data_IF_419695503521
#
_entry.id   IF_419695503521
#
_cell.length_a   1.000
_cell.length_b   1.000
_cell.length_c   1.000
_cell.angle_alpha   90.00
_cell.angle_beta   90.00
_cell.angle_gamma   90.00
#
_symmetry.space_group_name_H-M   'P 1'
#
loop_
_entity.id
_entity.type
_entity.pdbx_description
1 polymer ?
#
# COMPACT_ATOMS: atom_id res chain seq x y z
N UNK A 1 -33.75 -2.19 -5.69
CA UNK A 1 -32.81 -2.60 -4.72
C UNK A 1 -32.14 -3.79 -4.63
N UNK A 2 -31.07 -4.02 -5.10
CA UNK A 2 -30.08 -5.17 -5.47
C UNK A 2 -30.04 -5.72 -3.98
N UNK A 3 -29.88 -6.97 -4.12
CA UNK A 3 -29.46 -7.96 -3.01
C UNK A 3 -28.31 -8.42 -3.77
N UNK A 4 -27.15 -8.18 -2.71
CA UNK A 4 -25.78 -8.52 -2.82
C UNK A 4 -25.58 -9.90 -2.02
N UNK A 5 -25.33 -10.71 -2.92
CA UNK A 5 -25.12 -12.15 -2.27
C UNK A 5 -23.51 -11.91 -1.64
N UNK A 6 -23.33 -12.61 -0.57
CA UNK A 6 -21.54 -12.08 -0.64
C UNK A 6 -20.99 -13.74 0.27
N UNK A 7 -19.62 -14.15 -0.28
CA UNK A 7 -19.43 -15.42 0.35
C UNK A 7 -19.14 -15.03 1.35
N UNK A 8 -19.16 -16.35 2.21
CA UNK A 8 -18.91 -16.26 3.46
C UNK A 8 -17.55 -17.04 4.01
N UNK A 9 -16.61 -16.15 4.45
CA UNK A 9 -15.29 -16.32 4.54
C UNK A 9 -14.70 -16.61 6.04
N UNK A 10 -13.63 -17.46 6.13
CA UNK A 10 -13.12 -18.06 7.17
C UNK A 10 -12.28 -17.29 8.28
N UNK A 11 -12.86 -16.32 8.96
CA UNK A 11 -12.60 -15.33 9.56
C UNK A 11 -11.47 -15.90 10.79
N UNK A 12 -11.73 -17.08 10.88
CA UNK A 12 -10.22 -17.63 11.86
C UNK A 12 -8.90 -17.83 11.15
N UNK A 13 -9.21 -17.37 10.01
CA UNK A 13 -7.94 -17.80 9.05
C UNK A 13 -7.40 -16.65 8.27
N UNK A 14 -7.06 -15.18 8.66
CA UNK A 14 -6.83 -14.88 8.16
C UNK A 14 -5.19 -14.58 7.19
N UNK A 15 -4.51 -13.64 6.61
CA UNK A 15 -2.95 -14.28 5.54
C UNK A 15 -2.34 -14.13 6.83
N UNK A 16 -2.44 -13.61 8.03
CA UNK A 16 -1.06 -13.21 9.07
C UNK A 16 -0.96 -14.10 9.82
N UNK A 17 -2.22 -15.37 9.63
CA UNK A 17 -1.73 -17.06 10.25
C UNK A 17 -0.69 -17.50 9.81
N UNK A 18 -0.43 -17.53 8.00
CA UNK A 18 0.45 -17.57 7.47
C UNK A 18 2.12 -17.42 8.12
N UNK A 19 3.01 -18.39 8.46
CA UNK A 19 3.92 -18.48 8.92
C UNK A 19 5.16 -17.99 7.79
N UNK A 20 5.03 -18.05 6.81
CA UNK A 20 5.88 -17.96 5.67
C UNK A 20 5.75 -16.16 5.09
N UNK A 21 6.71 -15.77 5.58
CA UNK A 21 6.45 -13.76 5.18
C UNK A 21 6.55 -14.00 3.68
N UNK A 22 7.07 -14.57 3.03
CA UNK A 22 7.66 -14.37 1.37
C UNK A 22 6.37 -14.73 0.57
N UNK A 23 5.99 -16.15 1.27
CA UNK A 23 3.99 -16.85 0.91
C UNK A 23 3.05 -15.77 1.10
N UNK A 24 3.08 -15.17 1.92
CA UNK A 24 2.03 -14.34 2.57
C UNK A 24 2.38 -12.72 1.85
N UNK A 25 3.31 -12.37 1.41
CA UNK A 25 3.66 -10.94 0.53
C UNK A 25 3.09 -11.50 -0.88
N UNK A 26 3.77 -12.54 -1.16
CA UNK A 26 3.42 -13.48 -2.30
C UNK A 26 1.91 -12.77 -2.82
N UNK A 27 1.03 -13.66 -1.74
CA UNK A 27 -0.60 -13.34 -1.79
C UNK A 27 -1.20 -12.06 -1.66
N UNK A 28 -0.26 -10.92 -0.88
CA UNK A 28 -0.69 -9.71 -1.40
C UNK A 28 -0.75 -9.18 -2.73
N UNK A 29 0.66 -9.76 -3.16
CA UNK A 29 0.95 -9.06 -4.39
C UNK A 29 0.02 -9.53 -5.60
N UNK A 30 -0.24 -11.00 -5.33
CA UNK A 30 -1.10 -11.25 -6.47
C UNK A 30 -2.44 -10.57 -6.68
N UNK A 31 -3.14 -10.39 -4.97
CA UNK A 31 -4.21 -9.14 -4.97
C UNK A 31 -4.30 -8.12 -5.32
N UNK A 32 -3.19 -7.21 -4.91
CA UNK A 32 -2.68 -6.18 -5.51
C UNK A 32 -2.52 -5.88 -7.18
N UNK A 33 -2.38 -6.98 -7.56
CA UNK A 33 -2.28 -6.82 -8.83
C UNK A 33 -3.48 -7.32 -10.07
N UNK A 34 -4.53 -7.89 -9.19
CA UNK A 34 -5.60 -8.36 -9.62
C UNK A 34 -6.54 -6.89 -9.55
N UNK A 35 -6.76 -5.95 -8.27
CA UNK A 35 -7.54 -4.89 -8.24
C UNK A 35 -6.81 -3.99 -9.38
N UNK A 36 -5.27 -3.62 -9.25
CA UNK A 36 -5.12 -2.77 -9.46
C UNK A 36 -5.22 -3.15 -11.21
N UNK A 37 -5.12 -3.77 -11.81
CA UNK A 37 -5.33 -4.75 -13.35
C UNK A 37 -6.82 -3.60 -13.86
N UNK A 38 -7.45 -3.48 -13.08
CA UNK A 38 -8.89 -1.86 -13.93
C UNK A 38 -8.49 -0.75 -13.61
N UNK A 39 -9.09 -0.15 -14.40
CA UNK A 39 -9.38 1.38 -14.10
C UNK A 39 -10.54 1.33 -12.68
N UNK A 40 -10.30 2.84 -11.90
CA UNK A 40 -11.12 3.21 -10.95
C UNK A 40 -12.09 3.56 -11.46
N UNK A 41 -13.20 3.76 -10.82
CA UNK A 41 -14.66 4.11 -10.99
C UNK A 41 -14.69 5.67 -10.84
N UNK A 42 -15.35 6.31 -11.79
CA UNK A 42 -14.81 7.35 -11.83
C UNK A 42 -15.53 8.22 -10.42
N UNK A 43 -16.28 8.07 -10.06
CA UNK A 43 -17.11 8.56 -8.75
C UNK A 43 -16.25 8.32 -7.49
N UNK A 44 -14.65 7.93 -7.53
CA UNK A 44 -13.87 7.21 -6.63
C UNK A 44 -13.15 8.82 -6.23
N UNK A 45 -12.57 8.76 -5.10
CA UNK A 45 -11.42 10.21 -4.82
C UNK A 45 -10.31 9.78 -5.66
N UNK A 46 -9.33 10.57 -5.92
CA UNK A 46 -8.30 10.71 -6.11
C UNK A 46 -6.57 10.90 -5.74
N UNK A 47 -6.26 10.05 -5.71
CA UNK A 47 -4.82 10.06 -5.10
C UNK A 47 -4.40 11.98 -5.54
N UNK A 48 -4.20 11.74 -6.82
CA UNK A 48 -3.41 13.19 -7.26
C UNK A 48 -4.22 14.61 -5.96
N UNK A 49 -5.47 14.41 -5.36
CA UNK A 49 -6.18 15.29 -4.61
C UNK A 49 -5.02 15.16 -3.26
N UNK A 50 -5.26 13.67 -2.70
CA UNK A 50 -4.46 13.96 -2.20
C UNK A 50 -3.03 13.72 -1.63
N UNK A 51 -2.43 13.76 -2.80
CA UNK A 51 -1.27 14.05 -3.04
C UNK A 51 -0.47 15.45 -2.99
N UNK A 52 -1.46 16.15 -3.70
CA UNK A 52 -1.40 17.57 -3.49
C UNK A 52 -1.95 18.64 -2.48
N UNK A 53 -2.76 17.83 -1.39
CA UNK A 53 -3.31 18.01 -0.58
C UNK A 53 -1.97 17.56 0.49
N UNK A 54 -1.44 16.87 0.52
CA UNK A 54 0.16 16.82 1.50
C UNK A 54 0.81 17.35 1.18
N UNK A 55 1.52 17.44 -0.05
CA UNK A 55 2.26 19.06 -0.23
C UNK A 55 1.91 20.28 0.09
N UNK A 56 0.83 20.46 0.10
CA UNK A 56 0.23 21.61 0.07
C UNK A 56 0.44 22.32 2.03
N UNK A 57 0.42 21.21 2.48
CA UNK A 57 0.26 20.76 4.41
C UNK A 57 1.69 20.64 4.92
N UNK A 58 3.01 19.94 4.11
CA UNK A 58 4.11 19.92 4.81
C UNK A 58 4.72 21.21 4.98
N UNK A 59 4.77 22.52 4.21
CA UNK A 59 5.42 24.23 5.29
C UNK A 59 4.53 24.01 6.19
N UNK A 60 3.86 23.43 6.78
CA UNK A 60 2.86 23.69 8.04
C UNK A 60 3.52 23.06 9.24
N UNK A 61 3.73 21.40 8.68
CA UNK A 61 3.98 20.44 9.74
C UNK A 61 5.52 20.84 10.19
N UNK A 62 6.37 20.99 8.90
CA UNK A 62 8.11 20.85 9.80
C UNK A 62 8.22 21.97 10.35
N UNK A 63 7.78 22.89 11.23
CA UNK A 63 7.98 23.83 12.59
C UNK A 63 7.67 22.86 13.70
N UNK A 64 6.92 21.61 13.89
CA UNK A 64 6.59 21.01 14.88
C UNK A 64 7.50 19.38 14.82
N UNK A 65 8.10 19.31 14.13
CA UNK A 65 8.77 17.85 13.79
C UNK A 65 10.15 18.17 14.52
N UNK A 66 10.57 16.57 14.58
CA UNK A 66 11.88 16.93 15.35
C UNK A 66 12.96 16.98 14.13
N UNK A 67 14.17 16.88 14.03
CA UNK A 67 15.22 16.90 12.49
C UNK A 67 15.52 15.81 11.95
N UNK A 68 14.73 14.53 12.31
CA UNK A 68 15.06 13.29 11.97
C UNK A 68 14.07 13.23 10.86
N UNK A 69 12.48 13.76 11.63
CA UNK A 69 11.44 13.63 10.69
C UNK A 69 10.57 14.81 10.09
N UNK A 70 12.10 16.10 10.31
CA UNK A 70 11.93 17.05 9.34
C UNK A 70 12.64 16.57 8.02
N UNK A 71 13.78 15.70 8.12
CA UNK A 71 14.41 15.08 6.88
C UNK A 71 13.34 14.40 5.90
N UNK A 72 12.80 13.20 6.85
CA UNK A 72 11.94 12.30 6.16
C UNK A 72 10.95 12.56 4.99
N UNK A 73 9.79 13.82 6.34
CA UNK A 73 9.27 14.18 5.34
C UNK A 73 9.45 15.37 4.11
N UNK A 74 10.59 15.88 3.83
CA UNK A 74 11.19 16.77 2.85
C UNK A 74 11.40 15.51 2.20
N UNK A 75 11.83 14.80 2.40
CA UNK A 75 12.59 13.54 1.15
C UNK A 75 11.33 12.91 0.78
N UNK A 76 10.07 12.64 1.55
CA UNK A 76 9.14 11.78 1.00
C UNK A 76 8.27 13.11 0.18
N UNK A 77 8.02 14.46 0.18
CA UNK A 77 7.38 15.35 0.11
C UNK A 77 8.12 15.27 -1.74
N UNK A 78 9.40 15.77 -1.70
CA UNK A 78 10.53 15.71 -2.73
C UNK A 78 10.00 14.58 -3.72
N UNK A 79 9.78 13.38 -3.16
CA UNK A 79 9.65 12.00 -4.12
C UNK A 79 8.35 12.67 -4.45
N UNK A 80 7.25 12.41 -4.00
CA UNK A 80 5.86 12.70 -4.20
C UNK A 80 5.50 13.81 -5.38
N UNK A 81 6.28 15.10 -5.21
CA UNK A 81 6.07 16.18 -6.18
C UNK A 81 6.27 15.45 -7.60
N UNK A 82 7.43 14.58 -7.67
CA UNK A 82 8.33 13.87 -8.68
C UNK A 82 7.21 13.39 -9.67
N UNK A 83 6.51 12.53 -8.87
CA UNK A 83 5.41 11.97 -9.76
C UNK A 83 4.04 12.18 -8.96
N UNK A 84 3.72 13.15 -8.83
CA UNK A 84 2.39 13.94 -8.66
C UNK A 84 2.03 14.25 -10.47
N UNK A 85 2.69 14.85 -11.54
CA UNK A 85 2.43 14.95 -12.67
C UNK A 85 1.36 13.42 -13.23
N UNK A 86 1.62 12.76 -12.69
CA UNK A 86 0.99 11.09 -13.30
C UNK A 86 0.46 10.48 -12.62
N UNK A 87 -0.95 10.90 -11.73
CA UNK A 87 -1.05 9.73 -10.32
C UNK A 87 -1.50 9.32 -10.51
N UNK A 88 -1.94 8.22 -11.54
CA UNK A 88 -2.35 6.99 -12.10
C UNK A 88 -3.85 7.20 -12.36
N UNK A 89 -4.31 5.68 -12.28
CA UNK A 89 -5.95 6.02 -12.27
C UNK A 89 -6.27 4.43 -11.82
N UNK A 90 -5.72 3.24 -11.67
CA UNK A 90 -6.12 1.92 -11.17
C UNK A 90 -6.64 2.06 -9.71
N UNK A 91 -7.46 1.00 -9.59
CA UNK A 91 -8.47 1.15 -8.42
C UNK A 91 -7.50 0.69 -7.26
N UNK A 92 -7.75 1.40 -6.35
CA UNK A 92 -6.30 1.05 -5.20
C UNK A 92 -7.52 0.32 -4.15
N UNK A 93 -6.95 -0.81 -2.84
CA UNK A 93 -7.16 -0.88 -1.49
C UNK A 93 -7.49 -0.12 -0.64
N UNK A 94 -6.08 0.83 -1.21
CA UNK A 94 -5.57 1.48 0.21
C UNK A 94 -4.97 0.89 1.58
N UNK A 95 -5.59 -0.18 2.38
CA UNK A 95 -5.34 -0.69 3.45
C UNK A 95 -4.94 -2.09 3.31
N UNK A 96 -4.46 -2.80 2.24
CA UNK A 96 -4.36 -4.24 1.83
C UNK A 96 -3.24 -4.16 2.90
N UNK A 97 -3.88 -5.15 4.04
CA UNK A 97 -2.33 -5.40 5.02
C UNK A 97 -3.06 -7.25 5.22
N UNK A 98 -2.21 -8.02 5.60
CA UNK A 98 -2.39 -9.33 6.10
C UNK A 98 -3.43 -9.62 6.45
N UNK A 99 -4.28 -8.72 7.64
CA UNK A 99 -5.20 -9.16 8.02
C UNK A 99 -6.98 -8.73 7.46
N UNK A 100 -6.71 -7.84 6.63
CA UNK A 100 -7.60 -7.88 5.53
C UNK A 100 -7.39 -8.41 4.56
N UNK A 101 -6.64 -10.10 4.33
CA UNK A 101 -7.03 -10.85 3.71
C UNK A 101 -7.79 -12.03 4.21
N UNK A 102 -8.56 -12.83 4.31
CA UNK A 102 -9.17 -13.95 4.72
C UNK A 102 -9.44 -14.93 3.66
N UNK A 103 -9.40 -16.49 4.01
CA UNK A 103 -9.38 -17.16 3.48
C UNK A 103 -10.54 -17.72 2.77
N UNK A 104 -10.85 -18.25 1.57
CA UNK A 104 -12.24 -18.57 0.80
C UNK A 104 -12.41 -19.66 0.43
N UNK A 105 -13.84 -20.04 -0.08
CA UNK A 105 -14.21 -21.37 -0.44
C UNK A 105 -13.92 -21.01 -2.28
N UNK A 106 -14.21 -20.27 -2.67
CA UNK A 106 -14.27 -19.69 -3.91
C UNK A 106 -12.97 -19.65 -4.58
N UNK A 107 -11.71 -18.99 -3.56
CA UNK A 107 -10.35 -18.47 -4.04
C UNK A 107 -9.85 -18.65 -2.85
N UNK A 108 -8.75 -18.99 -2.35
CA UNK A 108 -8.23 -19.21 -1.30
C UNK A 108 -7.55 -18.30 -0.85
N UNK A 109 -7.46 -16.96 -1.02
CA UNK A 109 -7.47 -15.55 -0.52
C UNK A 109 -8.40 -14.68 -1.28
N UNK A 110 -9.09 -13.90 -0.37
CA UNK A 110 -9.80 -12.74 -0.39
C UNK A 110 -9.59 -11.28 0.01
N UNK A 111 -9.27 -10.57 -0.61
CA UNK A 111 -9.31 -8.93 0.05
C UNK A 111 -10.58 -8.20 0.53
N UNK A 112 -10.67 -7.68 1.83
CA UNK A 112 -11.84 -7.29 2.24
C UNK A 112 -11.26 -5.77 2.60
N UNK A 113 -12.68 -5.40 2.85
CA UNK A 113 -12.52 -3.95 3.64
C UNK A 113 -11.94 -2.84 2.98
N UNK A 114 -12.13 -2.61 1.73
CA UNK A 114 -11.03 -1.46 1.07
C UNK A 114 -11.52 0.05 1.26
N UNK A 115 -10.51 0.57 1.35
CA UNK A 115 -10.59 2.01 1.72
C UNK A 115 -10.59 2.89 0.24
N UNK A 116 -11.34 2.14 -1.39
CA UNK A 116 -10.88 2.75 -2.30
C UNK A 116 -10.56 3.93 -3.05
N UNK A 117 -9.94 3.94 -4.09
CA UNK A 117 -9.58 5.27 -4.54
C UNK A 117 -8.95 4.75 -5.70
N UNK A 118 -8.55 5.97 -7.19
CA UNK A 118 -8.50 6.11 -8.12
C UNK A 118 -6.83 6.81 -7.82
N UNK A 119 -5.90 6.11 -8.06
CA UNK A 119 -4.55 6.27 -8.70
C UNK A 119 -3.29 4.94 -8.51
N UNK A 120 -2.31 5.36 -8.61
CA UNK A 120 -1.18 4.53 -8.49
C UNK A 120 -0.67 3.61 -8.21
N UNK A 121 -0.28 2.29 -8.62
CA UNK A 121 -0.35 1.07 -7.65
C UNK A 121 0.73 1.07 -6.20
N UNK A 122 1.88 1.95 -6.83
CA UNK A 122 3.03 2.02 -5.42
C UNK A 122 2.21 2.48 -4.55
N UNK A 123 1.21 3.61 -4.26
CA UNK A 123 1.03 3.78 -3.36
C UNK A 123 0.45 2.79 -2.41
N UNK A 124 -0.32 1.58 -2.60
CA UNK A 124 -0.49 0.38 -1.76
C UNK A 124 0.36 0.02 -1.38
N UNK A 125 2.18 -0.14 -1.72
CA UNK A 125 2.74 -1.16 -1.05
C UNK A 125 2.81 -0.83 0.29
N UNK A 126 2.63 -0.12 1.02
CA UNK A 126 3.24 0.36 2.41
C UNK A 126 2.58 -0.02 3.49
N UNK A 127 1.33 -0.55 3.38
CA UNK A 127 0.75 -1.85 3.91
C UNK A 127 1.40 -2.75 4.27
N UNK A 128 1.80 -3.54 2.98
CA UNK A 128 2.00 -4.78 2.92
C UNK A 128 3.51 -4.59 3.71
N UNK A 129 4.12 -4.20 3.24
CA UNK A 129 5.80 -3.47 3.90
C UNK A 129 6.09 -3.29 5.17
N UNK A 130 5.00 -2.46 6.08
CA UNK A 130 4.59 -1.97 7.61
C UNK A 130 4.77 -3.05 8.46
N UNK A 131 3.34 -3.58 8.00
CA UNK A 131 2.53 -4.79 8.97
C UNK A 131 3.38 -5.81 8.79
N UNK A 132 3.42 -6.52 10.29
CA UNK A 132 4.03 -7.44 11.25
C UNK A 132 5.59 -7.39 11.17
N UNK A 133 5.99 -6.16 11.87
CA UNK A 133 7.00 -5.45 11.85
C UNK A 133 7.90 -6.09 12.74
N UNK A 134 7.86 -7.23 13.82
CA UNK A 134 8.16 -7.79 14.66
C UNK A 134 8.81 -9.37 13.66
N UNK A 135 8.34 -9.41 12.44
CA UNK A 135 9.00 -10.46 12.13
C UNK A 135 9.95 -10.12 11.33
N UNK A 136 9.89 -8.73 10.78
CA UNK A 136 10.86 -7.43 9.76
C UNK A 136 11.79 -7.48 10.28
N UNK A 137 11.39 -7.00 11.98
CA UNK A 137 13.04 -7.06 12.78
C UNK A 137 13.65 -8.25 13.62
N UNK A 138 12.69 -9.54 13.72
CA UNK A 138 13.34 -10.84 14.01
C UNK A 138 14.70 -11.00 13.33
N UNK A 139 14.40 -10.43 11.72
CA UNK A 139 15.05 -11.25 10.56
C UNK A 139 16.65 -10.61 11.12
N UNK A 140 16.97 -9.47 11.51
CA UNK A 140 18.26 -8.67 11.85
C UNK A 140 19.04 -8.39 11.12
N UNK A 141 18.13 -7.99 10.29
CA UNK A 141 18.20 -6.70 9.02
C UNK A 141 16.97 -6.29 8.15
N UNK A 142 16.51 -5.25 8.87
CA UNK A 142 15.18 -4.85 8.31
C UNK A 142 15.61 -4.12 7.28
N UNK A 143 16.66 -3.42 6.65
CA UNK A 143 16.52 -2.75 5.14
C UNK A 143 16.42 -3.83 4.72
N UNK A 144 17.35 -5.02 4.73
CA UNK A 144 17.09 -6.18 3.85
C UNK A 144 15.56 -6.82 3.33
N UNK A 145 15.06 -6.99 4.97
CA UNK A 145 14.00 -8.03 4.71
C UNK A 145 12.86 -6.78 4.41
N UNK A 146 12.79 -5.38 4.52
CA UNK A 146 11.59 -4.40 3.92
C UNK A 146 11.98 -4.30 1.92
N UNK A 147 13.35 -4.38 1.80
CA UNK A 147 13.45 -4.59 0.26
C UNK A 147 13.11 -6.18 -0.54
N UNK A 148 13.43 -7.07 0.06
CA UNK A 148 12.42 -8.31 -0.08
C UNK A 148 11.50 -8.44 -0.43
N UNK A 149 10.64 -7.66 0.97
CA UNK A 149 9.23 -7.67 0.26
C UNK A 149 8.78 -6.82 -0.81
N UNK A 150 9.52 -5.56 -1.09
CA UNK A 150 9.25 -4.88 -1.84
C UNK A 150 9.67 -5.52 -3.31
N UNK A 151 10.61 -5.97 -3.62
CA UNK A 151 10.85 -7.18 -4.68
C UNK A 151 9.71 -7.85 -5.15
N UNK A 152 9.38 -8.67 -4.09
CA UNK A 152 8.20 -9.86 -4.12
C UNK A 152 6.76 -8.76 -4.76
N UNK A 153 6.72 -7.64 -4.24
CA UNK A 153 5.22 -6.75 -4.45
C UNK A 153 5.46 -6.15 -5.79
N UNK A 154 6.61 -5.54 -6.60
CA UNK A 154 7.10 -4.91 -7.34
C UNK A 154 7.11 -5.58 -8.78
N UNK A 155 8.02 -7.01 -8.55
CA UNK A 155 7.87 -7.74 -9.99
C UNK A 155 6.38 -8.80 -9.87
N UNK A 156 5.68 -8.80 -8.99
CA UNK A 156 4.49 -9.54 -9.09
C UNK A 156 3.17 -8.91 -9.74
N UNK A 157 3.59 -7.74 -9.59
CA UNK A 157 2.77 -6.46 -9.94
C UNK A 157 3.25 -5.56 -11.81
N UNK A 158 4.38 -6.02 -11.79
CA UNK A 158 5.15 -5.69 -12.90
C UNK A 158 5.13 -3.77 -12.77
N UNK A 159 5.59 -3.75 -12.03
CA UNK A 159 6.06 -1.90 -11.38
C UNK A 159 7.06 -1.08 -12.26
N UNK A 160 7.00 0.11 -12.40
CA UNK A 160 8.19 0.27 -12.29
C UNK A 160 9.06 0.74 -11.14
N UNK A 161 10.01 0.28 -10.93
CA UNK A 161 10.63 0.27 -9.46
C UNK A 161 11.47 1.40 -8.67
N UNK A 162 11.53 2.55 -9.21
CA UNK A 162 12.20 4.05 -8.95
C UNK A 162 10.67 4.56 -8.88
N UNK A 163 8.98 4.78 -9.77
CA UNK A 163 7.89 4.77 -9.83
C UNK A 163 6.93 5.12 -7.80
N UNK A 164 7.22 2.99 -8.24
CA UNK A 164 6.56 2.72 -7.28
C UNK A 164 7.15 3.18 -5.52
N UNK A 165 8.91 3.47 -5.75
CA UNK A 165 9.04 3.91 -4.95
C UNK A 165 8.79 5.03 -3.81
N UNK A 166 8.68 5.90 -5.09
CA UNK A 166 8.32 7.35 -5.14
C UNK A 166 6.98 7.92 -4.25
N UNK A 167 6.24 6.49 -4.81
CA UNK A 167 4.73 6.57 -4.04
C UNK A 167 4.97 5.82 -2.77
N UNK A 168 5.91 4.58 -2.52
CA UNK A 168 5.47 4.32 -1.06
C UNK A 168 5.88 4.89 -0.19
N UNK A 169 7.01 6.02 -0.53
CA UNK A 169 7.26 7.53 0.03
C UNK A 169 6.00 8.31 0.10
N UNK A 170 5.54 8.66 -0.61
CA UNK A 170 4.09 9.46 -0.56
C UNK A 170 3.12 8.91 0.57
N UNK A 171 2.93 7.35 1.02
CA UNK A 171 2.34 6.62 1.94
C UNK A 171 2.84 6.98 3.22
N UNK A 172 4.65 6.95 3.13
CA UNK A 172 5.08 7.00 4.43
C UNK A 172 4.98 8.98 4.98
N UNK A 173 4.82 9.48 3.56
CA UNK A 173 4.37 11.24 4.05
C UNK A 173 2.93 11.32 4.47
N UNK A 174 1.82 10.59 4.09
CA UNK A 174 0.31 10.74 4.59
C UNK A 174 0.83 9.95 5.97
N UNK A 175 1.69 9.14 6.24
CA UNK A 175 1.76 8.70 7.48
C UNK A 175 2.77 9.69 8.83
N UNK A 176 3.51 10.58 8.17
CA UNK A 176 4.39 11.38 9.23
C UNK A 176 3.34 12.96 8.96
N UNK A 177 2.33 13.25 8.34
CA UNK A 177 1.75 14.46 8.48
C UNK A 177 0.65 14.48 9.63
#
# INVERSE_FOLDING_TARGET
GGVMLLERLHFDRPLSSVADDDEAVGVLAALLARLTAVAAPPDLRHLSDIAAAMLDEVPSALPHLGPEDRALVRTCAAAVAEVLPEPGDRLLHWDLHYDNVLAGDREPWLAIDPESLAGDPGFDLLPALDNRWDLVTSTGDVPKAVLRRFDILTDAMSLDRERATAWTLGRVLQNAL
#
